data_IF_112789472551
#
_entry.id   IF_112789472551
#
_cell.length_a   1.000
_cell.length_b   1.000
_cell.length_c   1.000
_cell.angle_alpha   90.00
_cell.angle_beta   90.00
_cell.angle_gamma   90.00
#
_symmetry.space_group_name_H-M   'P 1'
#
loop_
_entity.id
_entity.type
_entity.pdbx_description
1 polymer ?
#
# COMPACT_ATOMS: atom_id res chain seq x y z
N UNK A 1 29.69 -6.43 -24.24
CA UNK A 1 28.53 -6.82 -22.94
C UNK A 1 28.60 -4.85 -22.88
N UNK A 2 28.99 -4.38 -23.41
CA UNK A 2 28.41 -2.66 -23.30
C UNK A 2 27.38 -2.55 -24.27
N UNK A 3 26.96 -2.98 -25.45
CA UNK A 3 25.91 -3.16 -26.07
C UNK A 3 24.36 -4.11 -25.53
N UNK A 4 24.84 -4.46 -25.10
CA UNK A 4 23.82 -5.55 -23.83
C UNK A 4 23.04 -4.73 -23.11
N UNK A 5 24.35 -4.05 -22.07
CA UNK A 5 23.90 -3.42 -21.17
C UNK A 5 23.14 -1.99 -21.46
N UNK A 6 23.09 -1.45 -22.48
CA UNK A 6 22.52 -0.20 -23.21
C UNK A 6 20.83 -1.04 -23.83
N UNK A 7 20.62 -1.71 -24.22
CA UNK A 7 19.67 -2.74 -24.62
C UNK A 7 19.14 -3.12 -23.34
N UNK A 8 19.45 -3.56 -22.20
CA UNK A 8 18.51 -3.89 -20.91
C UNK A 8 18.56 -2.67 -20.28
N UNK A 9 18.72 -1.24 -20.33
CA UNK A 9 18.28 0.29 -20.09
C UNK A 9 17.45 0.75 -20.78
N UNK A 10 17.95 0.30 -22.24
CA UNK A 10 16.45 0.64 -23.55
C UNK A 10 14.99 -0.05 -23.25
N UNK A 11 15.79 -1.22 -23.09
CA UNK A 11 14.27 -2.42 -22.91
C UNK A 11 13.39 -1.98 -21.25
N UNK A 12 14.31 -1.33 -20.54
CA UNK A 12 14.00 -1.24 -18.96
C UNK A 12 13.55 0.52 -19.13
N UNK A 13 13.76 1.15 -20.01
CA UNK A 13 12.83 2.68 -20.43
C UNK A 13 11.82 1.88 -21.32
N UNK A 14 11.43 1.76 -21.72
CA UNK A 14 10.48 0.80 -23.00
C UNK A 14 9.28 0.34 -21.95
N UNK A 15 9.11 -0.97 -20.70
CA UNK A 15 8.46 -2.12 -20.71
C UNK A 15 7.68 -1.59 -19.68
N UNK A 16 6.30 -0.76 -20.08
CA UNK A 16 5.27 -0.62 -19.23
C UNK A 16 5.10 -2.22 -18.35
N UNK A 17 4.94 -1.87 -16.77
CA UNK A 17 3.95 -0.62 -16.43
C UNK A 17 2.90 -1.53 -15.24
N UNK A 18 2.19 -0.89 -13.88
CA UNK A 18 1.97 -0.93 -13.32
C UNK A 18 2.90 -0.85 -11.76
N UNK A 19 2.47 -0.97 -10.56
CA UNK A 19 2.60 -0.80 -9.34
C UNK A 19 1.45 -0.69 -8.15
N UNK A 20 1.37 -1.11 -6.80
CA UNK A 20 0.76 -1.64 -5.78
C UNK A 20 0.25 -0.48 -4.48
N UNK A 21 -1.02 -0.68 -4.58
CA UNK A 21 -1.60 0.03 -3.18
C UNK A 21 -1.13 -0.90 -2.21
N UNK A 22 -0.53 -0.16 -1.05
CA UNK A 22 -0.26 -1.17 -0.19
C UNK A 22 -0.24 -0.01 1.12
N UNK A 23 -0.58 -0.72 2.50
CA UNK A 23 -1.25 -0.35 3.23
C UNK A 23 -0.10 0.29 4.15
N UNK A 24 0.07 1.47 5.08
CA UNK A 24 1.27 1.52 5.84
C UNK A 24 2.01 0.76 6.66
N UNK A 25 1.13 -0.07 6.89
CA UNK A 25 1.31 -0.94 7.69
C UNK A 25 0.91 -2.36 6.80
N UNK A 26 1.72 -3.09 6.27
CA UNK A 26 1.54 -4.32 6.05
C UNK A 26 2.21 -5.74 6.84
N UNK A 27 1.42 -6.70 7.20
CA UNK A 27 1.76 -7.30 8.34
C UNK A 27 2.67 -8.45 7.55
N UNK A 28 2.95 -8.61 6.59
CA UNK A 28 3.01 -10.47 5.88
C UNK A 28 4.60 -10.78 6.11
N UNK A 29 5.56 -9.33 6.64
CA UNK A 29 7.31 -9.78 6.28
C UNK A 29 7.71 -10.59 7.73
N UNK A 30 6.80 -11.16 8.28
CA UNK A 30 7.66 -11.70 10.12
C UNK A 30 7.87 -13.36 9.93
N UNK A 31 7.37 -14.20 8.71
CA UNK A 31 7.50 -15.64 8.51
C UNK A 31 8.68 -15.94 7.57
N UNK A 32 9.73 -16.69 7.74
CA UNK A 32 10.14 -17.25 7.06
C UNK A 32 9.75 -18.77 6.38
N UNK A 33 9.39 -18.79 5.12
CA UNK A 33 9.45 -20.16 4.37
C UNK A 33 9.85 -21.65 4.97
N UNK A 34 11.21 -21.24 5.17
CA UNK A 34 11.63 -22.24 5.82
C UNK A 34 11.50 -23.48 6.93
N UNK A 35 11.54 -21.80 7.89
CA UNK A 35 10.74 -22.54 9.38
C UNK A 35 9.32 -23.29 9.63
N UNK A 36 8.54 -23.42 8.48
CA UNK A 36 7.29 -24.26 8.38
C UNK A 36 7.09 -25.02 7.56
N UNK A 37 8.51 -25.74 6.70
CA UNK A 37 8.15 -26.55 5.67
C UNK A 37 7.95 -27.77 6.19
N UNK A 38 6.89 -28.37 5.35
CA UNK A 38 5.88 -29.27 5.95
C UNK A 38 4.71 -29.34 7.25
N UNK A 39 4.56 -27.98 7.38
CA UNK A 39 3.45 -27.17 8.40
C UNK A 39 2.42 -26.57 7.22
N UNK A 40 1.75 -26.47 7.82
CA UNK A 40 0.58 -25.47 7.72
C UNK A 40 0.27 -24.19 8.54
N UNK A 41 0.53 -22.95 8.64
CA UNK A 41 0.73 -21.60 9.28
C UNK A 41 -0.77 -21.68 9.33
N UNK A 42 -1.12 -20.65 10.39
CA UNK A 42 -2.45 -20.02 10.12
C UNK A 42 -2.26 -18.87 11.13
N UNK A 43 -2.30 -17.18 10.61
CA UNK A 43 -1.93 -16.37 11.21
C UNK A 43 -3.39 -15.83 11.52
N UNK A 44 -3.87 -15.09 12.33
CA UNK A 44 -4.79 -13.49 12.81
C UNK A 44 -4.13 -12.47 13.21
N UNK A 45 -4.37 -11.57 12.74
CA UNK A 45 -3.84 -9.66 13.36
C UNK A 45 -5.22 -8.88 14.00
N UNK A 46 -5.06 -8.70 14.82
CA UNK A 46 -5.32 -7.29 14.88
C UNK A 46 -4.51 -5.87 15.26
N UNK A 47 -5.27 -4.81 14.40
CA UNK A 47 -4.03 -3.77 14.05
C UNK A 47 -5.14 -2.61 14.07
N UNK A 48 -4.77 -1.88 15.38
CA UNK A 48 -5.58 -0.13 15.74
C UNK A 48 -4.63 0.85 16.17
N UNK A 49 -5.05 1.68 15.43
CA UNK A 49 -4.24 2.92 15.56
C UNK A 49 -4.73 3.89 14.55
N UNK A 50 -3.82 5.26 14.95
CA UNK A 50 -4.43 6.65 14.25
C UNK A 50 -2.92 7.41 13.65
N UNK A 51 -2.74 7.99 12.81
CA UNK A 51 -2.15 9.07 11.80
C UNK A 51 -2.87 10.53 11.42
N UNK A 52 -1.43 10.99 11.60
CA UNK A 52 -1.72 12.80 10.94
C UNK A 52 -1.16 12.91 9.87
N UNK A 53 -2.15 13.42 8.75
CA UNK A 53 -1.60 13.57 7.77
C UNK A 53 -1.32 12.00 6.72
N UNK A 54 -2.36 11.42 7.03
CA UNK A 54 -2.95 9.61 6.43
C UNK A 54 -2.48 9.82 5.19
N UNK A 55 -1.70 9.21 4.34
CA UNK A 55 -1.41 8.87 2.52
C UNK A 55 -1.70 7.19 2.36
N UNK A 56 -2.61 7.42 1.48
CA UNK A 56 -3.09 6.33 0.93
C UNK A 56 -2.68 6.46 -0.36
N UNK A 57 -1.74 5.31 -0.76
CA UNK A 57 -1.27 4.94 -2.03
C UNK A 57 -0.93 6.42 -2.58
N UNK A 58 0.08 7.01 -1.69
CA UNK A 58 0.55 8.35 -2.33
C UNK A 58 -0.24 9.53 -2.07
N UNK A 59 -1.42 9.23 -2.00
CA UNK A 59 -2.68 10.45 -1.43
C UNK A 59 -2.62 10.80 -0.42
N UNK A 60 -1.86 11.80 -0.28
CA UNK A 60 -1.97 12.76 0.73
C UNK A 60 -3.80 13.09 1.37
N UNK A 61 -4.22 12.72 2.55
CA UNK A 61 -5.50 12.95 2.96
C UNK A 61 -5.49 14.08 4.11
N UNK A 62 -4.59 14.76 4.79
CA UNK A 62 -4.04 16.22 5.34
C UNK A 62 -5.57 15.64 6.37
N UNK A 63 -5.45 14.82 6.89
CA UNK A 63 -6.45 14.61 7.84
C UNK A 63 -5.54 13.74 9.40
N UNK A 64 -6.66 13.88 10.30
CA UNK A 64 -6.45 12.63 11.41
C UNK A 64 -7.23 11.92 11.47
N UNK A 65 -6.70 10.49 11.34
CA UNK A 65 -7.74 9.27 11.11
C UNK A 65 -7.51 8.56 12.06
N UNK A 66 -8.47 7.32 12.89
CA UNK A 66 -8.28 6.38 13.27
C UNK A 66 -8.22 5.30 12.11
N UNK A 67 -7.88 4.15 12.34
CA UNK A 67 -8.19 3.10 12.02
C UNK A 67 -8.02 1.32 12.09
N UNK A 68 -8.93 0.67 12.11
CA UNK A 68 -8.68 -0.74 12.19
C UNK A 68 -8.36 -1.63 11.22
N UNK A 69 -7.52 -2.55 11.72
CA UNK A 69 -7.56 -3.03 10.22
C UNK A 69 -8.04 -5.05 10.80
N UNK A 70 -8.52 -5.97 10.84
CA UNK A 70 -8.31 -7.00 10.50
C UNK A 70 -7.60 -7.97 9.64
N UNK A 71 -6.55 -8.84 9.95
CA UNK A 71 -5.66 -9.45 8.99
C UNK A 71 -5.86 -10.77 9.70
N UNK A 72 -6.16 -11.82 8.36
CA UNK A 72 -6.18 -13.54 8.23
C UNK A 72 -4.94 -13.90 7.33
N UNK A 73 -4.37 -14.62 7.49
CA UNK A 73 -3.14 -15.60 6.57
C UNK A 73 -3.02 -17.11 6.65
N UNK A 74 -3.16 -18.07 5.21
CA UNK A 74 -2.99 -19.09 5.26
C UNK A 74 -1.51 -18.99 5.03
N UNK A 75 -0.44 -20.32 5.15
CA UNK A 75 0.79 -20.26 4.61
C UNK A 75 0.66 -21.93 4.43
N UNK A 76 1.15 -22.05 3.36
CA UNK A 76 1.33 -23.69 3.02
C UNK A 76 2.48 -23.99 2.15
N UNK A 77 3.57 -24.67 2.26
CA UNK A 77 4.25 -24.77 1.54
C UNK A 77 5.46 -24.09 0.64
N UNK A 78 4.55 -23.55 -0.41
CA UNK A 78 5.60 -22.04 -0.99
C UNK A 78 4.46 -20.69 -1.52
N UNK A 79 2.97 -21.26 -1.39
CA UNK A 79 1.74 -20.36 -1.46
C UNK A 79 1.98 -19.87 0.25
N UNK A 80 1.31 -18.44 0.15
CA UNK A 80 0.71 -18.08 0.90
C UNK A 80 -0.88 -17.10 0.48
N UNK A 81 -1.96 -17.38 1.26
CA UNK A 81 -3.17 -16.69 0.71
C UNK A 81 -3.53 -15.84 2.36
N UNK A 82 -3.52 -14.13 1.87
CA UNK A 82 -4.00 -13.17 2.91
C UNK A 82 -5.70 -12.73 2.87
N UNK A 83 -6.01 -12.45 3.49
CA UNK A 83 -7.22 -11.77 3.55
C UNK A 83 -7.40 -10.75 4.63
N UNK A 84 -7.35 -9.05 4.19
CA UNK A 84 -7.35 -8.07 5.14
C UNK A 84 -8.77 -7.46 5.27
N UNK A 85 -9.33 -6.89 5.97
CA UNK A 85 -10.71 -5.91 6.22
C UNK A 85 -9.95 -5.04 6.95
N UNK A 86 -9.91 -3.85 6.38
CA UNK A 86 -9.54 -2.37 7.13
C UNK A 86 -11.00 -1.23 6.70
N UNK A 87 -11.10 -0.54 8.09
CA UNK A 87 -11.64 0.29 8.10
C UNK A 87 -11.32 1.60 8.70
N UNK A 88 -11.50 2.43 7.99
CA UNK A 88 -10.68 4.15 8.66
C UNK A 88 -12.29 5.05 8.97
N UNK A 89 -12.01 5.61 9.85
CA UNK A 89 -12.71 6.45 10.25
C UNK A 89 -12.63 8.18 9.59
N UNK A 90 -13.33 8.60 9.58
CA UNK A 90 -13.37 9.81 9.07
C UNK A 90 -14.55 10.56 8.35
N UNK A 91 -14.52 11.75 8.08
CA UNK A 91 -15.75 12.66 7.47
C UNK A 91 -15.66 11.64 5.71
N UNK A 92 -17.03 11.75 5.20
CA UNK A 92 -17.48 11.11 4.20
C UNK A 92 -17.84 12.93 3.68
N UNK A 93 -16.81 13.00 2.35
CA UNK A 93 -17.03 14.42 1.48
C UNK A 93 -18.20 14.14 0.80
N UNK A 94 -19.24 15.05 1.39
CA UNK A 94 -20.24 15.60 0.91
C UNK A 94 -20.28 16.40 -0.67
N UNK A 95 -20.94 16.29 -1.45
CA UNK A 95 -21.20 17.59 -3.07
C UNK A 95 -22.28 17.80 -2.48
N UNK A 96 -22.27 19.34 -2.94
CA UNK A 96 -23.65 19.86 -2.90
C UNK A 96 -23.80 20.03 -4.26
N UNK A 97 -24.90 20.03 -4.85
CA UNK A 97 -25.46 19.82 -6.41
C UNK A 97 -26.34 21.00 -6.71
N UNK A 98 -25.79 22.06 -7.40
CA UNK A 98 -27.02 22.84 -8.28
C UNK A 98 -27.71 22.04 -9.40
N UNK A 99 -28.95 22.14 -9.12
CA UNK A 99 -30.22 21.09 -9.56
C UNK A 99 -30.73 22.15 -10.87
N UNK A 100 -29.57 22.27 -11.62
CA UNK A 100 -29.64 22.93 -13.20
C UNK A 100 -29.60 22.40 -14.03
N UNK A 101 -29.49 21.76 -15.35
CA UNK A 101 -29.51 21.26 -16.43
C UNK A 101 -28.76 21.43 -17.31
N UNK A 102 -27.05 20.84 -17.61
CA UNK A 102 -27.11 19.56 -16.87
C UNK A 102 -26.43 19.89 -15.23
N UNK A 103 -26.77 18.87 -14.21
CA UNK A 103 -26.92 19.30 -13.20
C UNK A 103 -24.67 19.61 -12.61
N UNK A 104 -24.61 20.49 -11.67
CA UNK A 104 -23.03 20.91 -11.59
C UNK A 104 -23.11 20.49 -9.84
N UNK A 105 -22.24 19.58 -9.71
CA UNK A 105 -21.66 19.39 -8.46
C UNK A 105 -20.71 20.50 -8.08
N UNK A 106 -20.41 20.41 -6.60
CA UNK A 106 -19.62 21.48 -5.96
C UNK A 106 -18.92 20.38 -4.87
N UNK A 107 -17.78 20.39 -4.24
CA UNK A 107 -16.47 21.19 -5.28
C UNK A 107 -16.51 20.74 -6.95
N UNK A 108 -16.42 21.11 -7.32
CA UNK A 108 -16.73 20.46 -9.39
C UNK A 108 -15.50 19.54 -9.11
N UNK A 109 -15.79 17.80 -9.69
CA UNK A 109 -15.27 17.10 -10.01
C UNK A 109 -14.41 17.27 -10.62
N UNK A 110 -13.05 17.01 -10.36
CA UNK A 110 -11.99 17.17 -10.98
C UNK A 110 -11.53 16.38 -12.18
N UNK A 111 -11.45 16.70 -13.01
CA UNK A 111 -11.07 16.33 -14.67
C UNK A 111 -10.85 15.01 -14.69
N UNK A 112 -11.25 14.09 -15.68
CA UNK A 112 -11.22 12.89 -15.59
C UNK A 112 -9.36 12.73 -15.35
N UNK A 113 -8.82 13.99 -16.14
CA UNK A 113 -7.38 13.80 -16.22
C UNK A 113 -7.03 14.46 -14.62
N UNK A 114 -7.09 14.43 -13.86
CA UNK A 114 -6.76 14.87 -12.60
C UNK A 114 -6.38 13.98 -11.82
N UNK A 115 -5.38 14.16 -11.07
CA UNK A 115 -4.37 13.35 -9.82
C UNK A 115 -5.22 12.87 -8.66
N UNK A 116 -5.91 11.64 -8.64
CA UNK A 116 -6.73 10.91 -8.14
C UNK A 116 -6.51 11.83 -6.37
N UNK A 117 -7.46 12.16 -5.63
CA UNK A 117 -7.63 12.21 -4.39
C UNK A 117 -7.48 11.32 -3.67
N UNK A 118 -7.01 10.56 -2.46
CA UNK A 118 -7.43 9.95 -1.69
C UNK A 118 -8.68 9.02 -1.80
N UNK A 119 -8.85 7.83 -1.88
CA UNK A 119 -10.36 7.57 -1.58
C UNK A 119 -11.36 8.43 -0.08
N UNK A 120 -12.35 8.47 -0.14
CA UNK A 120 -12.90 8.66 1.04
C UNK A 120 -13.22 7.61 2.09
N UNK A 121 -13.07 8.26 3.46
CA UNK A 121 -13.00 6.96 4.41
C UNK A 121 -13.93 6.03 4.46
N UNK A 122 -13.99 4.89 4.77
CA UNK A 122 -14.72 3.32 4.78
C UNK A 122 -14.36 2.28 4.65
N UNK A 123 -15.15 1.24 4.78
CA UNK A 123 -14.40 -0.20 4.67
C UNK A 123 -13.76 -0.62 3.07
N UNK A 124 -12.48 -1.52 3.62
CA UNK A 124 -11.76 -1.79 1.93
C UNK A 124 -11.41 -3.29 2.67
N UNK A 125 -11.37 -4.19 1.12
CA UNK A 125 -11.05 -5.55 2.14
C UNK A 125 -9.83 -6.03 0.83
N UNK A 126 -8.51 -6.60 1.09
CA UNK A 126 -7.70 -6.38 0.37
C UNK A 126 -7.63 -8.69 0.51
N UNK A 127 -7.15 -8.96 -1.07
CA UNK A 127 -7.15 -10.28 -0.94
C UNK A 127 -5.09 -10.59 -1.56
N UNK A 128 -4.56 -11.40 -1.02
CA UNK A 128 -3.32 -11.28 -1.52
C UNK A 128 -2.79 -12.80 -1.62
N UNK A 129 -1.91 -13.22 -2.59
CA UNK A 129 -2.00 -14.28 -3.13
C UNK A 129 -0.02 -14.42 -3.25
N UNK A 130 0.47 -14.87 -2.50
CA UNK A 130 1.95 -14.77 -2.58
C UNK A 130 2.40 -16.23 -2.73
N UNK A 131 3.60 -16.30 -3.88
CA UNK A 131 3.88 -17.43 -4.09
C UNK A 131 5.58 -17.02 -4.15
N UNK A 132 6.23 -18.39 -3.14
CA UNK A 132 7.56 -18.36 -2.61
C UNK A 132 8.84 -19.05 -3.31
N UNK A 133 9.66 -18.93 -4.04
CA UNK A 133 10.49 -19.50 -4.70
C UNK A 133 11.90 -19.08 -4.06
N UNK A 134 13.52 -20.07 -4.09
CA UNK A 134 14.60 -19.45 -4.42
C UNK A 134 15.60 -19.80 -5.36
N UNK A 135 16.15 -18.61 -5.61
CA UNK A 135 17.09 -18.38 -6.55
C UNK A 135 18.07 -19.62 -6.67
N UNK A 136 18.19 -20.21 -8.22
CA UNK A 136 19.50 -21.16 -7.85
C UNK A 136 20.42 -20.79 -7.94
N UNK A 137 21.41 -21.31 -7.26
CA UNK A 137 22.68 -20.56 -7.13
C UNK A 137 23.03 -19.25 -6.57
N UNK A 138 21.80 -19.05 -6.24
CA UNK A 138 21.73 -17.33 -5.31
C UNK A 138 22.67 -17.45 -3.88
N UNK A 139 22.74 -15.92 -3.50
CA UNK A 139 23.59 -15.93 -2.36
C UNK A 139 22.95 -16.62 -1.11
N UNK A 140 24.23 -17.32 -0.16
CA UNK A 140 23.87 -18.02 1.23
C UNK A 140 23.89 -17.02 2.35
N UNK A 141 23.34 -17.34 3.04
CA UNK A 141 21.76 -18.25 3.17
C UNK A 141 21.05 -18.37 2.14
N UNK A 142 20.51 -19.65 1.86
CA UNK A 142 19.68 -19.59 0.52
C UNK A 142 18.66 -18.53 0.59
N UNK A 143 18.12 -16.92 -0.21
CA UNK A 143 17.74 -16.35 0.17
C UNK A 143 16.44 -16.55 -1.13
N UNK A 144 15.12 -16.68 0.16
CA UNK A 144 13.34 -16.98 -0.56
C UNK A 144 13.14 -15.32 -1.17
N UNK A 145 12.53 -15.93 -2.62
CA UNK A 145 11.85 -14.54 -2.64
C UNK A 145 10.47 -14.55 -3.36
N UNK A 146 9.50 -13.33 -2.67
CA UNK A 146 8.42 -13.22 -3.45
C UNK A 146 7.89 -12.70 -4.44
N UNK A 147 6.76 -13.50 -5.00
CA UNK A 147 5.92 -12.95 -5.99
C UNK A 147 4.27 -12.78 -5.48
N UNK A 148 3.82 -11.60 -5.40
CA UNK A 148 2.92 -11.69 -4.68
C UNK A 148 1.82 -11.00 -5.51
N UNK A 149 0.92 -11.57 -5.57
CA UNK A 149 -0.65 -10.99 -6.35
C UNK A 149 -1.43 -9.86 -5.30
N UNK A 150 -2.66 -8.93 -5.34
CA UNK A 150 -2.89 -8.02 -4.80
C UNK A 150 -4.18 -8.00 -5.25
N UNK A 151 -5.51 -7.90 -4.52
CA UNK A 151 -6.39 -7.19 -5.31
C UNK A 151 -7.21 -6.57 -3.71
N UNK A 152 -7.49 -5.36 -4.33
CA UNK A 152 -8.27 -4.49 -2.94
C UNK A 152 -9.58 -3.80 -3.59
N UNK A 153 -9.99 -3.94 -3.07
CA UNK A 153 -11.84 -3.13 -3.04
C UNK A 153 -12.73 -2.67 -1.96
N UNK A 154 -12.64 -0.98 -1.69
CA UNK A 154 -12.79 -0.01 -1.04
C UNK A 154 -14.39 0.37 -1.60
N UNK A 155 -15.48 0.13 -0.89
CA UNK A 155 -16.32 0.46 -1.02
C UNK A 155 -17.08 2.29 -0.42
N UNK A 156 -16.98 3.12 -1.58
CA UNK A 156 -17.23 4.32 -1.55
C UNK A 156 -18.35 4.91 -1.29
N UNK A 157 -19.36 5.92 -0.30
CA UNK A 157 -20.68 6.19 -0.25
C UNK A 157 -20.08 7.49 -0.38
N UNK A 158 -20.83 8.65 -1.00
CA UNK A 158 -20.95 9.84 -1.26
C UNK A 158 -22.32 10.41 -0.95
N UNK A 159 -22.28 11.22 0.00
CA UNK A 159 -23.79 12.43 -0.01
C UNK A 159 -24.00 13.63 -1.37
N UNK A 160 -25.03 13.45 -1.47
CA UNK A 160 -25.00 14.42 -2.45
C UNK A 160 -26.34 15.41 -1.81
N UNK A 161 -25.74 17.26 -1.14
CA UNK A 161 -26.67 17.59 -0.54
C UNK A 161 -27.24 19.37 -1.19
N UNK A 162 -28.41 19.46 -1.01
CA UNK A 162 -28.70 21.10 -1.14
C UNK A 162 -27.77 22.15 -0.92
N UNK A 163 -27.30 22.61 -1.89
CA UNK A 163 -26.37 23.69 -0.87
C UNK A 163 -26.93 24.92 0.04
N UNK A 164 -27.97 25.14 -0.18
CA UNK A 164 -29.16 25.69 0.90
C UNK A 164 -29.61 25.12 2.31
N UNK A 165 -29.89 23.88 1.98
CA UNK A 165 -30.61 23.93 3.18
C UNK A 165 -29.88 22.68 3.87
N UNK A 166 -28.44 22.27 2.93
CA UNK A 166 -27.92 20.76 3.45
C UNK A 166 -28.57 19.43 3.45
N UNK A 167 -30.07 19.61 2.85
CA UNK A 167 -31.01 18.44 3.00
C UNK A 167 -30.01 17.22 1.96
N UNK A 168 -29.91 16.07 2.77
CA UNK A 168 -29.40 15.33 1.24
C UNK A 168 -30.17 14.88 0.19
N UNK A 169 -30.21 15.19 -0.97
CA UNK A 169 -31.12 14.98 -1.84
C UNK A 169 -30.92 13.80 -2.96
N UNK A 170 -29.76 13.09 -2.81
CA UNK A 170 -29.20 11.62 -2.75
C UNK A 170 -28.54 11.22 -2.87
N UNK A 171 -28.14 9.63 -2.31
CA UNK A 171 -27.24 8.63 -2.03
C UNK A 171 -26.11 8.01 -3.12
N UNK A 172 -24.80 8.62 -3.38
CA UNK A 172 -24.33 7.68 -4.74
C UNK A 172 -23.52 6.87 -3.45
N UNK A 173 -23.18 5.47 -4.24
CA UNK A 173 -22.70 4.33 -3.56
C UNK A 173 -21.13 3.96 -5.14
N UNK A 174 -20.27 4.28 -4.69
CA UNK A 174 -19.10 3.47 -5.75
C UNK A 174 -18.31 2.63 -5.34
N UNK A 175 -17.31 2.68 -5.89
CA UNK A 175 -15.88 1.19 -5.48
C UNK A 175 -14.76 2.28 -5.70
N UNK A 176 -13.69 2.01 -5.16
CA UNK A 176 -12.23 1.86 -5.56
C UNK A 176 -11.90 0.10 -5.75
N UNK A 177 -11.17 0.44 -6.84
CA UNK A 177 -10.43 -1.41 -7.00
C UNK A 177 -8.91 -1.30 -7.48
N UNK A 178 -8.46 -1.85 -6.74
CA UNK A 178 -7.07 -1.70 -7.11
C UNK A 178 -6.57 -3.32 -7.30
N UNK A 179 -5.67 -3.78 -8.75
CA UNK A 179 -5.08 -4.88 -8.58
C UNK A 179 -3.35 -4.95 -8.93
N UNK A 180 -2.98 -5.89 -7.94
CA UNK A 180 -0.85 -5.32 -8.42
C UNK A 180 -0.55 -6.69 -7.79
N UNK A 181 0.53 -6.78 -7.97
CA UNK A 181 1.77 -7.42 -8.27
C UNK A 181 2.65 -7.13 -8.16
N UNK A 182 4.05 -7.75 -6.78
CA UNK A 182 5.05 -7.18 -6.29
C UNK A 182 5.98 -9.06 -6.60
N UNK A 183 6.82 -8.44 -6.59
CA UNK A 183 8.36 -8.93 -6.98
C UNK A 183 9.31 -8.59 -6.13
N UNK A 184 9.86 -9.43 -5.34
CA UNK A 184 11.78 -9.38 -4.76
C UNK A 184 12.20 -9.36 -6.03
N UNK A 185 13.24 -8.53 -6.12
CA UNK A 185 14.59 -8.40 -7.13
C UNK A 185 15.55 -7.93 -6.24
N UNK A 186 16.39 -9.28 -6.06
CA UNK A 186 18.03 -9.00 -5.75
C UNK A 186 18.56 -8.79 -6.98
N UNK A 187 19.49 -7.92 -6.66
CA UNK A 187 20.41 -7.54 -7.64
C UNK A 187 21.62 -6.90 -7.25
N UNK A 188 22.69 -7.77 -7.52
CA UNK A 188 24.02 -7.84 -6.79
C UNK A 188 24.58 -6.31 -7.56
N UNK A 189 25.23 -5.45 -6.25
CA UNK A 189 25.93 -4.40 -6.23
C UNK A 189 26.91 -4.30 -5.84
N UNK A 190 28.65 -4.51 -6.39
CA UNK A 190 29.64 -4.78 -6.07
C UNK A 190 29.86 -6.25 -5.35
N UNK A 191 29.65 -6.46 -4.55
CA UNK A 191 30.10 -7.40 -3.00
C UNK A 191 29.11 -7.98 -2.38
N UNK A 192 28.21 -7.34 -2.90
CA UNK A 192 26.92 -7.11 -1.83
C UNK A 192 25.64 -7.25 -2.43
N UNK A 193 24.69 -8.41 -2.53
CA UNK A 193 23.38 -8.18 -2.50
C UNK A 193 22.50 -7.01 -2.39
N UNK A 194 21.48 -6.52 -3.22
CA UNK A 194 21.02 -5.46 -2.44
C UNK A 194 19.43 -6.07 -2.97
N UNK A 195 18.36 -5.96 -1.85
CA UNK A 195 17.26 -6.73 -1.39
C UNK A 195 16.22 -5.61 -1.95
N UNK A 196 15.33 -5.49 -2.83
CA UNK A 196 14.42 -5.29 -2.44
C UNK A 196 12.85 -4.89 -3.37
N UNK A 197 12.21 -4.83 -3.67
CA UNK A 197 10.66 -5.16 -4.37
C UNK A 197 10.12 -4.19 -5.46
N UNK A 198 9.82 -4.86 -6.51
CA UNK A 198 9.19 -4.31 -7.74
C UNK A 198 8.10 -4.24 -7.18
N UNK A 199 6.85 -3.44 -7.26
CA UNK A 199 5.32 -3.01 -6.90
C UNK A 199 4.83 -2.86 -8.80
N UNK A 200 4.00 -3.80 -8.56
CA UNK A 200 3.06 -3.39 -10.05
C UNK A 200 1.60 -3.35 -9.15
N UNK A 201 0.68 -2.70 -10.00
CA UNK A 201 -0.92 -2.48 -9.84
C UNK A 201 -1.33 -1.50 -10.88
N UNK A 202 -2.64 -1.06 -10.97
CA UNK A 202 -3.47 -0.56 -11.52
C UNK A 202 -4.47 -0.02 -9.88
N UNK A 203 -5.10 0.99 -10.04
CA UNK A 203 -6.51 1.67 -9.30
C UNK A 203 -6.92 2.04 -10.28
N UNK A 204 -8.50 1.70 -9.90
CA UNK A 204 -9.97 2.04 -10.59
C UNK A 204 -10.81 2.59 -9.54
N UNK A 205 -11.07 4.17 -10.06
CA UNK A 205 -13.03 4.38 -8.99
C UNK A 205 -13.90 4.84 -10.17
N UNK A 206 -14.80 4.20 -9.82
CA UNK A 206 -16.15 4.22 -10.29
C UNK A 206 -17.60 4.42 -9.39
N UNK A 207 -18.57 4.74 -9.58
CA UNK A 207 -19.86 4.94 -9.44
C UNK A 207 -19.94 6.09 -8.58
N UNK A 208 -19.15 6.77 -8.75
CA UNK A 208 -19.25 8.72 -8.12
C UNK A 208 -18.93 9.36 -8.99
N UNK A 209 -19.26 11.02 -9.27
CA UNK A 209 -18.80 11.93 -10.11
C UNK A 209 -17.74 12.19 -10.64
N UNK A 210 -16.47 11.46 -9.65
CA UNK A 210 -14.95 11.10 -10.33
C UNK A 210 -14.68 9.69 -11.15
N UNK A 211 -14.86 9.02 -11.93
CA UNK A 211 -14.29 8.58 -12.77
C UNK A 211 -13.03 8.57 -12.56
N UNK A 212 -11.94 7.70 -12.23
CA UNK A 212 -10.37 7.87 -12.80
C UNK A 212 -10.03 6.61 -12.31
N UNK A 213 -8.88 6.62 -13.04
CA UNK A 213 -8.06 5.44 -13.13
C UNK A 213 -6.15 5.83 -12.96
N UNK A 214 -5.54 4.76 -12.35
CA UNK A 214 -3.74 5.59 -11.95
C UNK A 214 -3.45 4.04 -12.11
N UNK A 215 -2.00 4.07 -12.66
CA UNK A 215 -1.14 3.02 -13.11
C UNK A 215 0.21 3.12 -12.15
N UNK A 216 0.89 2.85 -11.31
CA UNK A 216 1.87 3.42 -10.29
C UNK A 216 2.92 2.54 -10.81
N UNK A 217 4.27 2.82 -10.17
CA UNK A 217 5.16 1.68 -10.63
C UNK A 217 6.13 2.10 -9.22
N UNK A 218 6.77 1.16 -8.71
CA UNK A 218 7.43 1.64 -7.58
C UNK A 218 8.59 0.38 -7.37
N UNK A 219 10.08 0.62 -6.80
CA UNK A 219 10.74 -0.01 -6.39
C UNK A 219 11.18 0.52 -4.99
N UNK A 220 10.94 -0.76 -4.14
CA UNK A 220 11.17 -0.17 -2.54
C UNK A 220 12.39 -1.00 -2.28
N UNK A 221 13.01 -0.65 -1.33
CA UNK A 221 14.59 -1.05 -0.99
C UNK A 221 14.12 -1.12 0.58
N UNK A 222 14.52 -2.37 1.31
CA UNK A 222 14.63 -2.08 2.65
C UNK A 222 15.83 -2.40 3.16
N UNK A 223 16.55 -1.68 3.95
CA UNK A 223 17.58 -1.78 5.05
C UNK A 223 17.71 -2.60 5.98
N UNK A 224 18.61 -3.04 6.10
CA UNK A 224 18.73 -4.10 7.88
C UNK A 224 18.19 -2.91 9.02
N UNK A 225 17.07 -3.69 9.27
CA UNK A 225 16.84 -2.98 10.72
C UNK A 225 18.16 -2.82 12.11
N UNK A 226 17.56 -2.32 12.83
CA UNK A 226 18.64 -2.71 14.02
C UNK A 226 17.87 -2.38 14.90
N UNK A 227 18.48 -2.61 16.43
CA UNK A 227 18.14 -2.46 17.83
C UNK A 227 19.02 -1.73 18.50
N UNK A 228 18.00 -0.53 19.37
CA UNK A 228 18.32 0.14 20.32
C UNK A 228 17.84 -0.48 21.72
N UNK A 229 18.08 -1.13 22.56
CA UNK A 229 17.64 -1.92 24.09
C UNK A 229 16.17 -2.84 23.26
N UNK A 230 14.98 -2.37 23.86
CA UNK A 230 14.06 -3.11 23.43
C UNK A 230 13.33 -3.00 22.19
N UNK A 231 14.12 -1.47 21.77
CA UNK A 231 13.31 -0.77 20.81
C UNK A 231 14.01 -1.65 19.17
N UNK A 232 13.06 -1.45 17.93
CA UNK A 232 13.48 -2.45 17.14
C UNK A 232 13.10 -0.90 15.93
N UNK A 233 14.29 -0.73 14.94
CA UNK A 233 14.20 0.23 14.16
C UNK A 233 13.84 -0.55 12.41
N UNK A 234 13.23 0.12 11.74
CA UNK A 234 13.29 -0.20 9.99
C UNK A 234 12.87 0.98 9.61
N UNK A 235 14.01 0.71 8.48
CA UNK A 235 13.80 1.65 7.57
C UNK A 235 13.51 1.22 5.85
N UNK A 236 12.39 1.30 5.17
CA UNK A 236 12.11 1.30 3.73
C UNK A 236 12.13 2.33 2.82
N UNK A 237 12.92 2.69 1.87
CA UNK A 237 12.92 3.56 0.23
C UNK A 237 12.31 3.14 -0.33
N UNK A 238 11.54 3.79 -1.00
CA UNK A 238 10.66 3.76 -2.30
C UNK A 238 10.56 4.62 -2.84
N UNK A 239 11.20 4.38 -4.57
CA UNK A 239 10.79 5.34 -5.41
C UNK A 239 10.01 4.93 -6.55
N UNK A 240 8.86 6.23 -7.24
CA UNK A 240 8.70 5.58 -8.14
C UNK A 240 7.74 5.76 -8.94
N UNK A 241 6.86 5.78 -9.37
CA UNK A 241 6.33 7.06 -11.35
C UNK A 241 4.92 6.38 -10.88
N UNK A 242 3.55 7.46 -10.57
CA UNK A 242 2.47 7.30 -11.01
C UNK A 242 2.13 7.97 -12.09
N UNK A 243 1.11 6.99 -12.81
CA UNK A 243 0.75 7.56 -14.40
C UNK A 243 -0.43 7.14 -14.35
N UNK A 244 -1.13 7.65 -16.21
CA UNK A 244 -2.42 7.62 -16.28
C UNK A 244 -3.38 8.57 -15.58
N UNK A 245 -2.99 9.25 -15.15
CA UNK A 245 -3.66 10.43 -14.15
C UNK A 245 -3.95 11.53 -14.92
N UNK A 246 -4.12 11.51 -16.90
CA UNK A 246 -4.03 12.09 -17.47
C UNK A 246 -3.34 13.72 -17.77
N UNK A 247 -2.02 14.01 -16.88
CA UNK A 247 -1.55 14.98 -17.04
C UNK A 247 -0.06 14.48 -17.29
N UNK A 248 1.12 15.18 -16.28
CA UNK A 248 2.05 14.50 -16.86
C UNK A 248 2.23 13.48 -15.33
N UNK A 249 3.06 12.65 -15.26
CA UNK A 249 3.36 11.73 -14.58
C UNK A 249 4.26 11.92 -13.61
N UNK A 250 3.40 11.33 -12.16
CA UNK A 250 4.13 11.91 -10.59
C UNK A 250 5.07 11.51 -10.66
N UNK A 251 6.61 11.69 -10.30
CA UNK A 251 7.78 11.29 -9.76
C UNK A 251 7.52 11.22 -7.99
N UNK A 252 7.91 9.64 -7.64
CA UNK A 252 7.65 9.32 -6.26
C UNK A 252 9.01 8.99 -5.64
N UNK A 253 9.05 10.01 -4.26
CA UNK A 253 10.25 9.21 -3.29
C UNK A 253 9.60 9.05 -1.68
N UNK A 254 9.66 8.10 -1.14
CA UNK A 254 9.23 7.63 -0.74
C UNK A 254 9.83 7.28 0.86
N UNK A 255 10.84 7.70 1.67
CA UNK A 255 11.35 7.32 3.01
C UNK A 255 10.33 7.02 3.98
N UNK A 256 10.81 5.83 4.97
CA UNK A 256 9.88 5.46 5.62
C UNK A 256 10.37 5.13 6.72
N UNK A 257 10.33 5.27 7.94
CA UNK A 257 10.68 4.60 9.28
C UNK A 257 9.97 4.74 10.12
N UNK A 258 10.32 3.53 10.75
CA UNK A 258 9.83 2.44 11.98
C UNK A 258 10.48 2.68 13.10
N UNK A 259 9.84 3.04 14.47
CA UNK A 259 10.23 2.04 15.68
C UNK A 259 8.86 1.55 15.72
N UNK A 260 9.69 0.10 16.51
CA UNK A 260 8.85 -0.63 17.48
C UNK A 260 9.05 -1.34 18.44
N UNK A 261 8.18 -1.49 19.22
CA UNK A 261 8.33 -2.10 20.84
C UNK A 261 7.81 -3.41 20.77
N UNK A 262 8.04 -4.37 21.70
CA UNK A 262 7.14 -5.76 21.98
C UNK A 262 6.86 -5.89 23.16
N UNK A 263 5.88 -5.83 23.22
CA UNK A 263 5.69 -5.98 25.28
C UNK A 263 5.00 -7.48 24.87
N UNK A 264 5.93 -8.24 25.89
CA UNK A 264 5.98 -9.37 26.03
C UNK A 264 4.67 -10.28 26.81
N UNK A 265 4.12 -9.42 27.52
CA UNK A 265 3.19 -9.97 28.98
C UNK A 265 2.05 -9.99 27.77
N UNK A 266 1.70 -8.75 27.00
CA UNK A 266 0.52 -8.65 26.01
C UNK A 266 0.71 -9.39 24.74
N UNK A 267 1.88 -9.63 24.69
CA UNK A 267 2.02 -9.83 23.12
C UNK A 267 1.98 -8.52 21.88
N UNK A 268 1.52 -8.15 22.39
CA UNK A 268 1.13 -6.41 21.52
C UNK A 268 2.49 -5.87 21.03
N UNK A 269 2.88 -5.60 20.05
CA UNK A 269 3.62 -4.86 19.64
C UNK A 269 2.69 -3.28 19.44
N UNK A 270 3.83 -2.31 19.47
CA UNK A 270 3.29 -0.94 19.28
C UNK A 270 4.71 -0.29 18.29
N UNK A 271 3.89 0.55 17.39
CA UNK A 271 4.28 0.95 16.24
C UNK A 271 4.56 2.62 16.02
N UNK A 272 5.73 2.79 15.63
CA UNK A 272 5.44 4.60 15.46
C UNK A 272 6.29 4.56 14.10
N UNK A 273 5.69 5.18 13.08
CA UNK A 273 6.00 5.65 11.81
C UNK A 273 5.90 6.90 11.52
N UNK A 274 7.02 7.28 10.79
CA UNK A 274 7.46 8.58 9.98
C UNK A 274 7.83 8.53 8.42
N UNK A 275 6.95 9.03 7.84
CA UNK A 275 7.27 8.86 6.36
C UNK A 275 7.05 10.41 5.72
N UNK A 276 8.04 11.06 5.50
CA UNK A 276 8.28 12.18 4.37
C UNK A 276 7.85 11.99 3.21
N UNK A 277 7.15 11.82 2.41
CA UNK A 277 6.59 11.29 0.94
C UNK A 277 6.79 12.62 0.59
N UNK A 278 7.52 12.35 -0.77
CA UNK A 278 7.86 14.02 -1.96
C UNK A 278 7.41 13.37 -2.92
N UNK A 279 6.42 14.06 -3.76
CA UNK A 279 5.90 13.99 -5.23
C UNK A 279 6.07 14.84 -6.20
N UNK A 280 6.53 15.00 -7.01
CA UNK A 280 6.51 16.06 -8.16
C UNK A 280 5.76 15.49 -9.55
N UNK A 281 4.88 16.67 -9.53
CA UNK A 281 3.81 16.51 -10.65
C UNK A 281 4.09 17.02 -12.03
N UNK A 282 5.10 17.62 -12.12
CA UNK A 282 5.87 18.53 -13.03
C UNK A 282 5.32 20.24 -13.13
N UNK A 283 4.22 20.19 -12.30
CA UNK A 283 3.54 21.89 -12.35
C UNK A 283 3.97 22.50 -11.05
N UNK A 284 4.03 22.11 -10.10
CA UNK A 284 3.92 23.10 -8.85
C UNK A 284 5.69 22.18 -7.97
N UNK A 285 6.41 21.82 -9.33
CA UNK A 285 7.48 20.92 -8.73
C UNK A 285 7.57 19.44 -7.47
N UNK A 286 8.70 19.76 -6.75
CA UNK A 286 8.76 18.80 -5.46
C UNK A 286 7.94 19.38 -4.54
N UNK A 287 6.73 18.51 -4.30
CA UNK A 287 6.10 18.75 -2.48
C UNK A 287 6.47 17.66 -1.67
N UNK A 288 6.74 18.12 -0.43
CA UNK A 288 6.78 17.07 0.86
C UNK A 288 5.86 16.84 1.84
N UNK A 289 4.86 16.13 2.04
CA UNK A 289 4.08 15.47 2.66
C UNK A 289 4.54 14.70 3.57
N UNK A 290 4.45 15.41 5.28
CA UNK A 290 5.10 14.33 6.07
C UNK A 290 4.00 13.64 6.93
N UNK A 291 3.83 12.20 6.95
CA UNK A 291 3.04 11.33 7.52
C UNK A 291 3.71 11.23 8.92
N UNK A 292 2.41 11.17 10.16
CA UNK A 292 3.01 10.32 11.06
C UNK A 292 1.90 9.55 11.45
N UNK A 293 2.24 8.24 12.46
CA UNK A 293 1.10 7.54 12.51
C UNK A 293 1.85 6.19 13.77
N UNK A 294 0.90 6.08 14.47
CA UNK A 294 0.86 5.55 15.56
C UNK A 294 0.21 4.62 15.99
N UNK A 295 0.30 3.25 15.75
CA UNK A 295 -0.60 1.96 16.26
C UNK A 295 -0.06 1.07 17.02
N UNK A 296 -1.37 -0.03 17.46
CA UNK A 296 -0.62 -1.45 18.16
C UNK A 296 -1.37 -2.34 17.26
N UNK A 297 -0.34 -3.63 17.43
CA UNK A 297 -0.79 -4.88 16.93
C UNK A 297 -1.01 -5.80 18.05
N UNK A 298 -1.96 -6.97 17.60
CA UNK A 298 -2.06 -8.30 18.52
C UNK A 298 -2.03 -8.92 17.27
N UNK A 299 -1.28 -10.73 17.97
CA UNK A 299 -1.51 -11.46 16.30
C UNK A 299 -1.22 -12.47 17.47
N UNK A 300 -1.98 -13.84 17.06
CA UNK A 300 -1.60 -15.23 16.64
C UNK A 300 -1.27 -15.65 15.53
N UNK A 301 -0.73 -16.90 15.60
CA UNK A 301 -0.26 -18.11 14.49
C UNK A 301 -0.41 -19.10 15.45
N UNK A 302 -1.16 -20.18 14.46
CA UNK A 302 -1.14 -20.72 14.52
C UNK A 302 -0.37 -22.13 13.75
N UNK A 303 -0.02 -22.90 13.78
CA UNK A 303 0.98 -24.20 13.34
C UNK A 303 0.40 -25.85 13.31
N UNK A 304 0.07 -26.00 11.99
CA UNK A 304 -0.38 -27.50 12.01
C UNK A 304 0.59 -27.99 11.25
N UNK A 305 0.93 -29.31 11.61
CA UNK A 305 1.80 -30.60 11.39
C UNK A 305 1.91 -31.94 11.79
N UNK A 306 2.36 -32.84 10.96
CA UNK A 306 2.35 -34.54 11.42
C UNK A 306 2.90 -34.80 12.74
N UNK A 307 4.16 -33.51 13.49
CA UNK A 307 4.88 -33.61 14.58
C UNK A 307 4.57 -32.54 15.29
N UNK A 308 2.96 -32.75 16.51
CA UNK A 308 3.26 -31.86 18.16
C UNK A 308 3.87 -33.08 19.15
#
# INVERSE_FOLDING_TARGET
MRRFFYAAIVLMSCSVGLAQQRPIFDPDDFLDPREIEGHVLLSARLVAGGAWNFVDDYRPLKDKTGFLQLGGGVYWRHVQFDYKHSIREGDHPALSVCACDPPIYFPTPPPPNATPAAPPPGARDSLQFGWYYSIPNGPEPRTMMRLRGTWTRQTIHQDVVAPLTGAVISRRSGREESFGLEGDAPFPFRTRWLFGTFGLARTTQSGIAGHRSQTEFTYSHRFPGFAYKAVLFRTIFTVGRITNRAGTAINLVNPYFEAFLHESKTRVNFHVVYSPQALNDGAHGWQTHHQVAIFADWGKVYLFGPHL
#
